data_IF_932531235550
#
_entry.id   IF_932531235550
#
_cell.length_a   1.000
_cell.length_b   1.000
_cell.length_c   1.000
_cell.angle_alpha   90.00
_cell.angle_beta   90.00
_cell.angle_gamma   90.00
#
_symmetry.space_group_name_H-M   'P 1'
#
loop_
_entity.id
_entity.type
_entity.pdbx_description
1 polymer ?
#
# COMPACT_ATOMS: atom_id res chain seq x y z
N UNK A 1 25.18 -34.79 -3.72
CA UNK A 1 26.65 -33.68 -3.27
C UNK A 1 26.79 -32.60 -3.48
N UNK A 2 26.68 -31.10 -3.38
CA UNK A 2 27.38 -30.00 -3.66
C UNK A 2 26.71 -28.92 -2.64
N UNK A 3 27.63 -28.99 -1.19
CA UNK A 3 26.50 -28.14 -0.15
C UNK A 3 27.42 -26.73 -0.78
N UNK A 4 26.82 -25.82 -0.99
CA UNK A 4 26.87 -24.05 -1.26
C UNK A 4 26.36 -23.63 0.45
N UNK A 5 27.53 -23.05 0.83
CA UNK A 5 28.18 -21.83 1.81
C UNK A 5 27.57 -20.71 1.88
N UNK A 6 26.31 -20.44 2.57
CA UNK A 6 26.17 -19.25 2.91
C UNK A 6 26.60 -17.87 3.60
N UNK A 7 27.80 -16.95 2.85
CA UNK A 7 28.52 -16.11 3.53
C UNK A 7 27.38 -15.47 4.33
N UNK A 8 27.56 -15.29 5.90
CA UNK A 8 26.87 -14.50 6.37
C UNK A 8 27.68 -13.32 6.10
N UNK A 9 26.95 -11.91 6.31
CA UNK A 9 27.58 -11.00 6.43
C UNK A 9 26.92 -9.92 7.27
N UNK A 10 27.20 -10.21 8.77
CA UNK A 10 26.98 -9.45 9.89
C UNK A 10 28.08 -8.66 10.12
N UNK A 11 28.05 -7.52 9.70
CA UNK A 11 28.97 -6.54 10.23
C UNK A 11 28.51 -6.02 11.53
N UNK A 12 29.55 -6.45 12.70
CA UNK A 12 29.52 -5.90 13.40
C UNK A 12 29.94 -4.60 13.93
N UNK A 13 29.26 -3.48 14.18
CA UNK A 13 29.47 -1.92 14.52
C UNK A 13 29.84 -2.07 16.36
N UNK A 14 31.19 -1.15 16.48
CA UNK A 14 31.10 -1.40 17.61
C UNK A 14 30.19 -0.20 18.85
N UNK A 15 29.31 -0.53 20.16
CA UNK A 15 28.92 0.20 20.89
C UNK A 15 30.38 1.30 21.23
N UNK A 16 30.20 2.83 21.18
CA UNK A 16 29.93 3.56 22.17
C UNK A 16 30.30 5.54 21.54
N UNK A 17 28.98 5.65 21.02
CA UNK A 17 29.31 7.40 22.17
C UNK A 17 28.00 7.91 22.66
N UNK A 18 27.75 7.51 23.47
CA UNK A 18 26.55 8.44 24.05
C UNK A 18 26.77 10.23 24.20
N UNK A 19 25.40 10.46 23.59
CA UNK A 19 25.75 11.95 23.75
C UNK A 19 23.97 12.25 23.95
N UNK A 20 23.71 13.54 25.13
CA UNK A 20 22.78 13.42 25.53
C UNK A 20 21.10 12.96 25.14
N UNK A 21 20.69 12.37 26.14
CA UNK A 21 19.08 12.99 26.02
C UNK A 21 19.04 13.99 26.57
N UNK A 22 18.75 15.29 26.35
CA UNK A 22 18.18 16.11 26.68
C UNK A 22 16.97 17.17 25.66
N UNK A 23 15.84 15.47 25.42
CA UNK A 23 14.57 16.75 25.49
C UNK A 23 14.04 16.95 26.47
N UNK A 24 13.88 17.94 26.78
CA UNK A 24 12.85 19.31 27.37
C UNK A 24 12.81 20.25 26.73
N UNK A 25 11.50 20.67 27.27
CA UNK A 25 11.21 22.02 26.59
C UNK A 25 10.99 22.50 24.98
N UNK A 26 10.03 22.22 24.70
CA UNK A 26 9.11 23.03 23.46
C UNK A 26 7.46 22.73 23.62
N UNK A 27 7.38 22.40 24.60
CA UNK A 27 5.83 23.06 24.94
C UNK A 27 5.77 24.66 25.12
N UNK A 28 5.38 24.97 23.65
CA UNK A 28 4.53 26.75 24.08
C UNK A 28 4.51 26.62 22.52
N UNK A 29 2.79 27.20 22.16
CA UNK A 29 2.88 28.27 21.17
C UNK A 29 2.08 26.91 19.88
N UNK A 30 1.13 26.13 20.58
CA UNK A 30 0.62 25.74 19.16
C UNK A 30 -0.76 26.04 19.81
N UNK A 31 -1.77 27.23 19.34
CA UNK A 31 -3.10 27.67 19.44
C UNK A 31 -4.14 26.34 18.90
N UNK A 32 -4.28 25.09 19.62
CA UNK A 32 -4.60 24.01 19.71
C UNK A 32 -6.18 24.51 19.01
N UNK A 33 -6.45 24.00 17.97
CA UNK A 33 -8.07 24.84 17.08
C UNK A 33 -8.95 24.11 18.30
N UNK A 34 -10.15 24.29 18.65
CA UNK A 34 -11.14 24.82 19.56
C UNK A 34 -11.29 23.21 19.51
N UNK A 35 -11.45 21.99 20.52
CA UNK A 35 -11.82 21.18 20.49
C UNK A 35 -13.16 20.67 20.53
N UNK A 36 -13.79 20.66 19.39
CA UNK A 36 -15.69 20.84 19.21
C UNK A 36 -15.69 20.07 18.39
N UNK A 37 -15.22 19.56 17.23
CA UNK A 37 -15.30 18.97 15.97
C UNK A 37 -14.61 17.67 15.72
N UNK A 38 -14.62 17.01 17.15
CA UNK A 38 -13.24 15.43 16.43
C UNK A 38 -14.50 14.83 16.13
N UNK A 39 -14.59 14.59 14.64
CA UNK A 39 -14.51 13.14 14.17
C UNK A 39 -14.06 12.40 14.87
N UNK A 40 -15.12 11.33 15.09
CA UNK A 40 -14.06 9.87 15.70
C UNK A 40 -13.16 9.66 14.72
N UNK A 41 -12.15 9.51 15.26
CA UNK A 41 -10.66 9.04 14.55
C UNK A 41 -10.94 7.78 13.95
N UNK A 42 -10.48 7.79 12.95
CA UNK A 42 -11.06 5.96 12.04
C UNK A 42 -9.69 5.47 12.01
N UNK A 43 -9.70 4.01 12.78
CA UNK A 43 -8.61 3.29 12.72
C UNK A 43 -9.02 1.95 11.64
N UNK A 44 -7.71 1.55 11.26
CA UNK A 44 -8.20 0.46 9.67
C UNK A 44 -6.71 -0.40 9.86
N UNK A 45 -6.76 -1.59 10.27
CA UNK A 45 -5.41 -2.74 9.47
C UNK A 45 -5.25 -2.57 8.24
N UNK A 46 -3.78 -2.66 7.52
CA UNK A 46 -3.66 -3.40 6.22
C UNK A 46 -2.30 -3.83 6.53
N UNK A 47 -2.62 -4.97 5.46
CA UNK A 47 -2.20 -6.07 5.29
C UNK A 47 -2.28 -6.52 3.77
N UNK A 48 -0.78 -6.80 3.10
CA UNK A 48 -1.01 -6.97 2.02
C UNK A 48 -0.12 -8.17 1.51
N UNK A 49 -0.37 -8.95 0.50
CA UNK A 49 0.54 -10.02 -0.12
C UNK A 49 0.78 -11.18 0.82
N UNK A 50 -0.47 -11.98 1.24
CA UNK A 50 -1.10 -12.64 2.17
C UNK A 50 -0.03 -13.94 1.36
N UNK A 51 -0.07 -14.67 0.53
CA UNK A 51 0.36 -15.82 -0.13
C UNK A 51 -0.24 -16.97 0.43
N UNK A 52 -1.23 -16.91 1.09
CA UNK A 52 -1.72 -18.45 2.17
C UNK A 52 -1.49 -19.66 1.37
N UNK A 53 -0.56 -20.62 0.90
CA UNK A 53 -0.59 -21.57 -0.14
C UNK A 53 -1.05 -22.89 1.22
N UNK A 54 -0.64 -22.52 2.72
CA UNK A 54 -0.77 -24.01 3.29
C UNK A 54 -1.87 -23.40 4.69
N UNK A 55 -2.13 -24.54 5.56
CA UNK A 55 -3.00 -24.51 6.93
C UNK A 55 -1.74 -23.57 7.79
N UNK A 56 -0.27 -23.82 7.51
CA UNK A 56 0.31 -23.18 8.32
C UNK A 56 0.58 -21.49 8.88
N UNK A 57 0.50 -21.36 7.38
CA UNK A 57 -0.21 -19.95 7.02
C UNK A 57 -0.86 -18.97 7.13
N UNK A 58 -2.20 -19.72 6.68
CA UNK A 58 -3.62 -19.61 7.24
C UNK A 58 -3.52 -19.66 8.62
N UNK A 59 -3.19 -19.89 9.64
CA UNK A 59 -2.90 -20.78 10.69
C UNK A 59 -1.94 -18.76 11.19
N UNK A 60 -0.81 -18.64 10.67
CA UNK A 60 -0.56 -17.47 11.15
C UNK A 60 -1.16 -16.33 11.38
N UNK A 61 -1.61 -15.94 9.84
CA UNK A 61 -2.63 -15.25 9.66
C UNK A 61 -3.99 -14.81 10.27
N UNK A 62 -4.39 -16.33 10.61
CA UNK A 62 -5.71 -15.87 11.81
C UNK A 62 -4.79 -15.53 13.27
N UNK A 63 -3.76 -15.74 13.47
CA UNK A 63 -3.09 -14.66 14.81
C UNK A 63 -2.85 -13.80 15.04
N UNK A 64 -2.32 -13.40 13.62
CA UNK A 64 -2.44 -11.78 13.43
C UNK A 64 -3.91 -11.32 13.27
N UNK A 65 -4.86 -11.35 12.87
CA UNK A 65 -6.17 -11.01 12.57
C UNK A 65 -6.65 -11.23 13.91
N UNK A 66 -6.33 -12.23 14.99
CA UNK A 66 -7.12 -11.94 16.37
C UNK A 66 -5.45 -10.83 17.09
N UNK A 67 -5.37 -10.92 16.91
CA UNK A 67 -4.07 -9.53 17.27
C UNK A 67 -4.57 -8.53 16.79
N UNK A 68 -4.98 -8.17 15.66
CA UNK A 68 -5.37 -6.94 15.22
C UNK A 68 -6.90 -6.68 15.76
N UNK A 69 -7.70 -7.57 15.78
CA UNK A 69 -9.17 -7.31 16.80
C UNK A 69 -9.07 -6.99 18.16
N UNK A 70 -8.42 -7.85 18.76
CA UNK A 70 -8.04 -8.21 20.29
C UNK A 70 -7.03 -7.76 20.95
N UNK A 71 -5.92 -7.12 20.56
CA UNK A 71 -5.21 -6.29 21.29
C UNK A 71 -5.55 -5.40 21.04
N UNK A 72 -5.39 -5.03 19.39
CA UNK A 72 -5.25 -3.13 18.75
C UNK A 72 -6.61 -2.63 18.50
N UNK A 73 -7.77 -3.81 19.05
CA UNK A 73 -9.07 -2.77 18.91
C UNK A 73 -9.67 -2.56 17.98
N UNK A 74 -9.29 -3.52 16.71
CA UNK A 74 -9.46 -2.42 15.25
C UNK A 74 -10.52 -3.19 14.70
N UNK A 75 -11.52 -2.50 14.23
CA UNK A 75 -12.75 -2.75 13.80
C UNK A 75 -12.53 -3.27 12.23
N UNK A 76 -11.88 -2.53 11.23
CA UNK A 76 -11.38 -2.68 10.21
C UNK A 76 -10.58 -3.10 9.19
N UNK A 77 -10.42 -3.61 8.37
CA UNK A 77 -9.06 -4.30 7.61
C UNK A 77 -8.93 -3.62 5.99
N UNK A 78 -8.17 -3.52 5.37
CA UNK A 78 -7.94 -3.39 4.10
C UNK A 78 -6.50 -4.47 3.79
N UNK A 79 -6.60 -5.09 2.66
CA UNK A 79 -5.73 -6.20 1.93
C UNK A 79 -6.15 -6.04 0.52
N UNK A 80 -4.50 -5.13 0.52
CA UNK A 80 -4.20 -4.89 -1.06
C UNK A 80 -3.84 -5.63 -1.75
N UNK A 81 -4.59 -6.84 -1.99
CA UNK A 81 -4.48 -8.25 -3.18
C UNK A 81 -3.67 -9.31 -2.58
N UNK A 82 -3.17 -10.23 -3.22
CA UNK A 82 -2.51 -11.40 -3.61
C UNK A 82 -2.84 -12.22 -2.17
N UNK A 83 -3.89 -12.47 -2.31
CA UNK A 83 -4.29 -13.38 -0.92
C UNK A 83 -4.10 -14.90 -1.41
N UNK A 84 -4.12 -15.08 -1.84
CA UNK A 84 -3.68 -16.66 -2.25
C UNK A 84 -3.19 -17.26 -4.04
N UNK A 85 -2.20 -18.30 -4.10
CA UNK A 85 -1.96 -18.65 -5.76
C UNK A 85 -3.43 -19.79 -5.71
N UNK A 86 -4.43 -20.16 -4.95
CA UNK A 86 -5.59 -21.15 -4.76
C UNK A 86 -6.68 -20.67 -4.53
N UNK A 87 -7.90 -20.82 -5.38
CA UNK A 87 -9.05 -20.41 -5.06
C UNK A 87 -9.25 -21.19 -3.20
N UNK A 88 -8.82 -22.34 -2.64
CA UNK A 88 -9.16 -23.17 -1.78
C UNK A 88 -8.85 -21.73 -0.46
N UNK A 89 -7.75 -21.59 -0.66
CA UNK A 89 -7.07 -20.71 0.15
C UNK A 89 -7.34 -19.14 0.10
N UNK A 90 -8.20 -18.49 -0.63
CA UNK A 90 -8.76 -17.64 -0.79
C UNK A 90 -9.89 -17.45 -0.45
N UNK A 91 -10.54 -18.76 -0.23
CA UNK A 91 -12.13 -18.73 0.46
C UNK A 91 -11.69 -19.37 1.86
N UNK A 92 -11.14 -19.93 2.20
CA UNK A 92 -10.43 -20.23 3.93
C UNK A 92 -10.57 -18.36 3.96
N UNK A 93 -9.62 -17.70 3.15
CA UNK A 93 -8.84 -16.30 4.15
C UNK A 93 -10.16 -15.19 4.11
N UNK A 94 -11.05 -15.44 3.07
CA UNK A 94 -12.25 -14.03 2.76
C UNK A 94 -12.55 -14.92 4.07
N UNK A 95 -12.87 -15.99 4.51
CA UNK A 95 -14.46 -16.48 5.57
C UNK A 95 -13.94 -16.60 6.77
N UNK A 96 -12.29 -16.50 7.25
CA UNK A 96 -11.92 -15.75 8.64
C UNK A 96 -11.69 -14.81 8.46
N UNK A 97 -11.84 -13.80 7.88
CA UNK A 97 -11.62 -12.40 7.93
C UNK A 97 -13.14 -11.68 7.67
N UNK A 98 -14.23 -12.53 7.06
CA UNK A 98 -15.60 -12.16 7.41
C UNK A 98 -15.61 -12.60 8.97
N UNK A 99 -15.36 -14.05 9.32
CA UNK A 99 -16.05 -14.24 10.44
C UNK A 99 -14.93 -13.46 11.98
N UNK A 100 -13.94 -13.03 11.45
CA UNK A 100 -13.47 -11.61 12.98
C UNK A 100 -13.79 -10.61 12.50
N UNK A 101 -14.21 -10.32 11.42
CA UNK A 101 -14.60 -8.76 11.61
C UNK A 101 -16.33 -8.31 10.88
N UNK A 102 -17.50 -9.29 12.17
CA UNK A 102 -18.41 -9.91 11.76
C UNK A 102 -19.66 -8.68 11.68
N UNK A 103 -19.48 -7.35 12.78
CA UNK A 103 -20.29 -6.24 13.54
C UNK A 103 -20.32 -5.31 11.78
N UNK A 104 -21.34 -4.99 12.40
CA UNK A 104 -22.52 -4.14 11.39
C UNK A 104 -21.35 -2.66 11.11
N UNK A 105 -20.54 -2.14 11.72
CA UNK A 105 -19.80 -1.05 11.62
C UNK A 105 -18.37 -1.14 11.05
N UNK A 106 -18.30 -2.70 10.69
CA UNK A 106 -16.79 -3.36 10.86
C UNK A 106 -16.79 -3.60 8.99
N UNK A 107 -16.06 -2.83 8.60
CA UNK A 107 -15.43 -2.76 6.85
C UNK A 107 -14.36 -3.62 6.54
N UNK A 108 -14.54 -4.54 5.91
CA UNK A 108 -13.38 -5.28 4.83
C UNK A 108 -13.36 -4.93 3.71
N UNK A 109 -12.72 -4.31 3.38
CA UNK A 109 -11.99 -4.20 1.80
C UNK A 109 -10.46 -4.80 1.37
N UNK A 110 -11.07 -5.89 0.77
CA UNK A 110 -10.03 -7.02 0.18
C UNK A 110 -10.06 -6.70 -1.30
N UNK A 111 -9.20 -6.71 -1.66
CA UNK A 111 -9.56 -6.78 -3.29
C UNK A 111 -8.17 -8.86 -3.80
N UNK A 112 -8.54 -8.41 -4.94
CA UNK A 112 -7.50 -9.40 -5.79
C UNK A 112 -6.27 -8.96 -6.14
N UNK A 113 -5.36 -9.99 -6.25
CA UNK A 113 -3.75 -9.29 -7.11
C UNK A 113 -3.73 -10.14 -8.04
N UNK A 114 -2.74 -10.16 -8.66
CA UNK A 114 -1.99 -10.93 -9.69
C UNK A 114 -1.86 -12.68 -9.55
N UNK A 115 -1.86 -12.96 -8.58
CA UNK A 115 -1.66 -14.30 -7.91
C UNK A 115 -2.91 -14.83 -8.00
N UNK A 116 -3.94 -14.00 -7.58
CA UNK A 116 -5.61 -14.26 -7.31
C UNK A 116 -6.41 -14.29 -8.62
N UNK A 117 -5.27 -13.65 -9.44
CA UNK A 117 -6.52 -13.78 -10.63
C UNK A 117 -5.84 -14.35 -12.04
N UNK A 118 -4.60 -14.32 -11.99
CA UNK A 118 -4.00 -15.07 -12.81
C UNK A 118 -4.30 -16.96 -13.21
N UNK A 119 -4.45 -17.53 -11.95
CA UNK A 119 -4.98 -18.77 -11.99
C UNK A 119 -3.41 -19.84 -11.46
N UNK A 120 -3.81 -20.73 -11.48
CA UNK A 120 -2.64 -21.60 -10.51
C UNK A 120 -1.84 -22.25 -11.52
N UNK A 121 -2.01 -22.35 -12.62
CA UNK A 121 -1.60 -22.91 -13.76
C UNK A 121 -0.45 -22.03 -14.88
N UNK A 122 0.87 -22.14 -14.15
CA UNK A 122 1.88 -21.65 -15.14
C UNK A 122 1.10 -21.18 -16.58
N UNK A 123 0.89 -22.38 -17.12
CA UNK A 123 1.00 -22.76 -18.26
C UNK A 123 -0.21 -21.87 -19.03
N UNK A 124 -1.39 -21.02 -18.10
CA UNK A 124 -1.43 -20.38 -18.67
C UNK A 124 -1.85 -18.70 -18.56
N UNK A 125 -0.76 -18.47 -18.29
CA UNK A 125 -0.38 -16.92 -17.64
C UNK A 125 -0.07 -16.82 -19.04
N UNK A 126 -0.72 -15.53 -19.02
CA UNK A 126 -0.60 -14.50 -20.36
C UNK A 126 -0.03 -12.74 -19.54
N UNK A 127 0.65 -11.76 -20.29
CA UNK A 127 0.43 -10.62 -20.46
C UNK A 127 0.04 -9.94 -21.09
N UNK A 128 -0.88 -10.83 -22.12
CA UNK A 128 -1.27 -10.06 -23.07
C UNK A 128 -3.15 -9.75 -22.74
N UNK A 129 -3.70 -8.29 -22.81
CA UNK A 129 -4.63 -7.79 -22.30
C UNK A 129 -5.67 -8.96 -23.82
N UNK A 130 -5.36 -8.58 -24.81
CA UNK A 130 -6.29 -9.35 -25.45
C UNK A 130 -6.47 -11.04 -25.81
N UNK A 131 -5.50 -11.95 -25.03
CA UNK A 131 -5.96 -13.10 -24.65
C UNK A 131 -6.59 -13.61 -23.71
N UNK A 132 -7.41 -14.48 -23.73
CA UNK A 132 -8.51 -15.07 -22.49
C UNK A 132 -8.00 -15.41 -21.69
N UNK A 133 -8.28 -15.01 -20.37
CA UNK A 133 -7.82 -15.79 -19.18
C UNK A 133 -9.13 -16.73 -18.93
N UNK A 134 -9.90 -18.34 -18.71
CA UNK A 134 -10.80 -18.50 -18.53
C UNK A 134 -11.32 -18.77 -16.89
N UNK A 135 -9.77 -18.35 -16.37
CA UNK A 135 -9.64 -19.06 -14.78
C UNK A 135 -10.13 -17.35 -14.21
N UNK A 136 -10.35 -16.19 -14.78
CA UNK A 136 -10.43 -14.67 -14.69
C UNK A 136 -11.65 -14.94 -14.15
N UNK A 137 -12.61 -15.51 -15.26
CA UNK A 137 -13.91 -15.31 -15.35
C UNK A 137 -14.61 -15.73 -14.18
N UNK A 138 -14.24 -17.08 -14.21
CA UNK A 138 -14.25 -17.96 -13.40
C UNK A 138 -14.32 -17.67 -11.56
N UNK A 139 -13.06 -17.03 -11.30
CA UNK A 139 -12.44 -16.71 -9.56
C UNK A 139 -13.10 -15.32 -9.58
N UNK A 140 -13.64 -14.16 -10.70
CA UNK A 140 -14.07 -12.88 -10.29
C UNK A 140 -15.54 -13.19 -9.42
N UNK A 141 -16.08 -13.94 -10.26
CA UNK A 141 -17.49 -14.50 -10.01
C UNK A 141 -17.51 -15.19 -8.41
N UNK A 142 -16.27 -16.24 -8.23
CA UNK A 142 -16.32 -16.56 -6.89
C UNK A 142 -16.05 -15.45 -5.62
N UNK A 143 -15.58 -14.49 -5.84
CA UNK A 143 -14.73 -13.41 -5.35
C UNK A 143 -16.23 -12.50 -4.97
N UNK A 144 -16.82 -11.97 -5.99
CA UNK A 144 -18.18 -11.56 -5.90
C UNK A 144 -19.33 -11.98 -5.41
N UNK A 145 -19.30 -13.72 -5.01
CA UNK A 145 -20.01 -14.16 -4.25
C UNK A 145 -19.40 -14.17 -3.05
N UNK A 146 -18.17 -14.29 -2.47
CA UNK A 146 -17.31 -14.77 -1.28
C UNK A 146 -17.64 -13.31 -0.35
N UNK A 147 -17.52 -12.36 -1.16
CA UNK A 147 -17.99 -11.00 -0.61
C UNK A 147 -19.06 -10.02 -0.55
N UNK A 148 -20.37 -10.51 -1.37
CA UNK A 148 -21.09 -10.42 -1.41
C UNK A 148 -21.79 -9.41 -0.02
N UNK A 149 -21.83 -10.06 0.50
CA UNK A 149 -22.58 -10.05 1.91
C UNK A 149 -22.11 -8.35 2.85
N UNK A 150 -21.05 -8.13 2.72
CA UNK A 150 -20.68 -6.72 2.72
C UNK A 150 -20.61 -5.86 1.86
N UNK A 151 -19.93 -6.16 0.39
CA UNK A 151 -20.04 -5.20 -0.91
C UNK A 151 -21.29 -5.39 -1.74
N UNK A 152 -20.96 -4.45 -2.28
CA UNK A 152 -21.88 -3.98 -2.95
C UNK A 152 -21.07 -3.49 -4.43
N UNK A 153 -20.75 -4.80 -5.22
CA UNK A 153 -19.84 -4.72 -7.21
C UNK A 153 -20.80 -3.92 -7.94
N UNK A 154 -19.79 -3.62 -8.37
CA UNK A 154 -20.72 -3.06 -9.54
C UNK A 154 -20.90 -3.97 -10.84
N UNK A 155 -21.95 -3.92 -11.58
CA UNK A 155 -22.26 -5.18 -12.53
C UNK A 155 -21.55 -5.29 -13.37
N UNK A 156 -20.80 -4.83 -14.03
CA UNK A 156 -19.40 -4.57 -15.22
C UNK A 156 -18.11 -5.13 -15.01
N UNK A 157 -17.23 -5.10 -13.37
CA UNK A 157 -16.41 -5.11 -12.74
C UNK A 157 -16.79 -5.30 -11.50
N UNK A 158 -15.81 -5.56 -10.89
CA UNK A 158 -15.19 -6.35 -9.69
C UNK A 158 -15.29 -5.00 -8.49
N UNK A 159 -14.37 -3.73 -9.45
CA UNK A 159 -14.02 -2.58 -8.43
C UNK A 159 -15.45 -2.30 -7.54
N UNK A 160 -15.70 -1.45 -6.63
CA UNK A 160 -16.44 -1.21 -5.52
C UNK A 160 -15.42 0.01 -4.59
N UNK A 161 -16.60 0.85 -3.87
CA UNK A 161 -16.41 1.53 -3.23
C UNK A 161 -16.92 1.60 -1.62
N UNK A 162 -16.26 2.16 -0.77
CA UNK A 162 -16.94 1.99 0.72
C UNK A 162 -16.40 3.48 1.20
N UNK A 163 -17.01 3.75 2.34
CA UNK A 163 -17.05 5.03 3.32
C UNK A 163 -16.86 4.56 4.94
N UNK A 164 -15.77 4.94 5.13
CA UNK A 164 -15.25 4.68 6.57
C UNK A 164 -15.23 5.80 7.14
N UNK A 165 -16.72 6.06 7.85
CA UNK A 165 -16.62 7.43 8.28
C UNK A 165 -17.39 8.73 7.76
N UNK A 166 -16.31 9.58 7.39
CA UNK A 166 -16.53 10.94 6.40
C UNK A 166 -15.50 10.37 5.30
N UNK A 167 -14.49 8.94 5.48
CA UNK A 167 -13.68 9.04 4.40
C UNK A 167 -13.93 7.70 3.26
N UNK A 168 -13.57 8.38 2.12
CA UNK A 168 -14.12 7.46 0.94
C UNK A 168 -12.96 6.29 0.35
N UNK A 169 -13.34 4.81 0.28
CA UNK A 169 -12.20 3.99 -0.07
C UNK A 169 -12.70 3.42 -1.57
N UNK A 170 -12.12 3.39 -2.11
CA UNK A 170 -12.08 3.00 -3.49
C UNK A 170 -11.22 1.99 -4.04
N UNK A 171 -11.82 0.82 -4.31
CA UNK A 171 -11.03 -0.32 -4.24
C UNK A 171 -10.80 -1.16 -5.91
N UNK A 172 -9.78 -0.83 -6.35
CA UNK A 172 -9.69 -0.84 -7.78
C UNK A 172 -9.10 -2.63 -8.28
N UNK A 173 -9.75 -3.58 -8.62
CA UNK A 173 -9.89 -4.83 -8.89
C UNK A 173 -9.23 -4.52 -10.82
N UNK A 174 -8.64 -5.47 -11.14
CA UNK A 174 -8.51 -5.71 -12.52
C UNK A 174 -9.35 -5.78 -13.34
N UNK A 175 -9.51 -5.89 -14.41
CA UNK A 175 -10.76 -6.38 -15.25
C UNK A 175 -10.10 -7.71 -15.87
N UNK A 176 -8.88 -7.74 -16.04
CA UNK A 176 -8.28 -9.10 -16.89
C UNK A 176 -7.56 -9.54 -16.15
N UNK A 177 -7.66 -11.49 -15.51
CA UNK A 177 -6.45 -12.07 -15.09
C UNK A 177 -4.84 -12.15 -15.75
N UNK A 178 -4.42 -11.06 -15.85
CA UNK A 178 -3.09 -10.95 -16.33
C UNK A 178 -2.34 -11.92 -15.33
N UNK A 179 -0.57 -11.89 -15.94
CA UNK A 179 -0.09 -12.82 -14.66
C UNK A 179 1.01 -11.55 -13.98
N UNK A 180 0.80 -10.57 -13.66
CA UNK A 180 1.75 -9.66 -13.30
C UNK A 180 0.69 -8.33 -13.31
N UNK A 181 0.20 -8.02 -14.29
CA UNK A 181 -0.13 -6.69 -14.68
C UNK A 181 -1.58 -6.86 -14.32
N UNK A 182 -1.83 -5.26 -14.06
CA UNK A 182 -3.78 -4.81 -13.68
C UNK A 182 -3.86 -4.43 -15.39
N UNK A 183 -5.12 -4.68 -15.88
CA UNK A 183 -5.66 -3.88 -16.72
C UNK A 183 -7.20 -3.08 -16.28
N UNK A 184 -7.29 -2.10 -16.65
CA UNK A 184 -8.86 -1.36 -16.53
C UNK A 184 -9.41 -1.34 -18.10
N UNK A 185 -10.76 -1.63 -18.24
CA UNK A 185 -11.75 -1.61 -19.47
C UNK A 185 -12.21 0.15 -19.04
N UNK A 186 -12.49 1.11 -20.45
CA UNK A 186 -12.83 2.47 -20.32
C UNK A 186 -13.93 2.21 -19.36
N UNK A 187 -15.08 1.62 -19.05
CA UNK A 187 -16.42 1.44 -18.22
C UNK A 187 -15.71 1.34 -16.54
N UNK A 188 -14.84 0.88 -15.96
CA UNK A 188 -13.67 0.68 -14.79
C UNK A 188 -13.45 2.20 -14.67
N UNK A 189 -12.79 2.85 -15.93
CA UNK A 189 -11.95 3.78 -15.64
C UNK A 189 -12.51 4.65 -15.26
N UNK A 190 -14.08 5.12 -16.27
CA UNK A 190 -15.15 6.33 -16.10
C UNK A 190 -15.58 5.78 -14.69
N UNK A 191 -15.90 4.88 -14.32
CA UNK A 191 -16.11 4.90 -12.64
C UNK A 191 -15.39 5.51 -11.71
N UNK A 192 -14.18 5.02 -11.72
CA UNK A 192 -13.28 5.62 -11.19
C UNK A 192 -13.09 6.95 -11.18
N UNK A 193 -12.88 7.65 -12.27
CA UNK A 193 -12.64 8.91 -12.44
C UNK A 193 -14.26 9.80 -11.38
N UNK A 194 -15.24 8.74 -11.94
CA UNK A 194 -16.51 9.35 -11.24
C UNK A 194 -16.43 9.05 -10.30
N UNK A 195 -15.86 8.18 -9.06
CA UNK A 195 -15.77 7.92 -8.01
C UNK A 195 -15.34 9.27 -7.03
N UNK A 196 -13.83 9.21 -7.69
CA UNK A 196 -13.13 10.21 -7.78
C UNK A 196 -13.47 11.64 -7.10
N UNK A 197 -13.87 11.97 -8.56
CA UNK A 197 -14.92 13.22 -8.33
C UNK A 197 -15.85 13.58 -7.25
N UNK A 198 -16.61 12.74 -6.65
CA UNK A 198 -17.03 12.68 -5.71
C UNK A 198 -16.61 13.77 -4.76
N UNK A 199 -18.07 14.72 -4.06
CA UNK A 199 -17.47 15.57 -2.85
C UNK A 199 -17.26 14.78 -1.44
N UNK A 200 -15.87 14.75 -1.41
CA UNK A 200 -16.29 13.83 0.32
C UNK A 200 -15.85 14.70 1.60
N UNK A 201 -16.07 14.56 2.89
CA UNK A 201 -15.75 15.27 4.06
C UNK A 201 -14.93 15.23 4.42
N UNK A 202 -14.46 13.81 4.25
CA UNK A 202 -12.86 13.22 4.70
C UNK A 202 -11.85 13.20 3.78
N UNK A 203 -11.18 11.95 3.37
CA UNK A 203 -10.32 11.76 2.84
C UNK A 203 -10.33 10.80 1.60
N UNK A 204 -9.58 10.26 0.57
CA UNK A 204 -10.00 9.79 -0.59
C UNK A 204 -8.99 8.55 -0.62
N UNK A 205 -8.50 7.04 -0.60
CA UNK A 205 -8.07 6.60 -0.67
C UNK A 205 -8.67 5.53 -2.04
N UNK A 206 -7.65 5.22 -2.40
CA UNK A 206 -7.58 4.22 -3.69
C UNK A 206 -6.43 3.32 -3.26
N UNK A 207 -7.34 1.79 -3.70
CA UNK A 207 -7.03 0.44 -3.16
C UNK A 207 -6.48 -0.23 -4.46
N UNK A 208 -5.32 -0.68 -4.78
CA UNK A 208 -4.88 -1.25 -6.41
C UNK A 208 -3.51 -2.46 -5.49
N UNK A 209 -3.92 -3.36 -6.08
CA UNK A 209 -2.82 -4.38 -5.87
C UNK A 209 -1.40 -3.57 -6.80
N UNK A 210 -1.33 -3.29 -7.93
CA UNK A 210 -0.19 -3.43 -8.29
C UNK A 210 -0.02 -1.87 -7.97
N UNK A 211 1.47 -1.36 -7.91
CA UNK A 211 1.39 -0.12 -8.16
C UNK A 211 1.48 0.71 -8.93
N UNK A 212 1.86 1.81 -9.34
CA UNK A 212 2.04 2.90 -10.31
C UNK A 212 3.21 2.84 -10.82
N UNK A 213 3.70 3.07 -11.79
CA UNK A 213 4.87 2.92 -12.57
C UNK A 213 5.97 3.80 -12.07
N UNK A 214 6.89 3.64 -11.71
CA UNK A 214 8.07 4.82 -11.49
C UNK A 214 7.83 5.74 -9.93
N UNK A 215 6.88 4.82 -9.24
CA UNK A 215 6.87 4.93 -7.98
C UNK A 215 7.63 4.77 -6.96
N UNK A 216 7.73 3.51 -6.50
CA UNK A 216 8.04 2.80 -5.59
C UNK A 216 9.79 1.90 -5.80
N UNK A 217 10.18 2.02 -4.61
CA UNK A 217 11.33 0.52 -5.18
C UNK A 217 10.63 -0.57 -5.74
N UNK A 218 11.19 -0.90 -6.73
CA UNK A 218 10.58 -2.13 -7.15
C UNK A 218 9.00 -1.95 -7.93
N UNK A 219 8.30 -0.68 -8.61
CA UNK A 219 7.21 -0.36 -8.99
C UNK A 219 6.77 -1.13 -10.19
N UNK A 220 8.04 -1.43 -10.95
CA UNK A 220 8.19 -1.19 -12.78
C UNK A 220 8.62 -2.79 -13.03
N UNK A 221 8.73 -3.81 -12.01
CA UNK A 221 8.91 -5.20 -11.70
C UNK A 221 7.83 -5.74 -12.56
N UNK A 222 8.04 -7.04 -12.66
CA UNK A 222 7.05 -7.97 -13.56
C UNK A 222 6.16 -7.26 -14.66
N UNK A 223 6.55 -6.33 -15.37
CA UNK A 223 5.98 -5.52 -16.36
C UNK A 223 5.30 -3.95 -15.82
N UNK A 224 5.02 -4.40 -14.31
CA UNK A 224 4.75 -2.83 -13.94
C UNK A 224 3.64 -2.74 -13.48
N UNK A 225 2.95 -1.53 -13.78
CA UNK A 225 1.40 -1.53 -13.37
C UNK A 225 0.43 -2.40 -14.21
N UNK A 226 0.56 -1.70 -15.79
CA UNK A 226 0.06 -1.99 -17.15
C UNK A 226 -0.45 -1.07 -18.08
N UNK A 227 -1.10 -1.17 -18.95
CA UNK A 227 -1.27 -0.39 -20.06
C UNK A 227 -1.98 1.19 -20.09
N UNK A 228 -3.02 1.03 -18.68
CA UNK A 228 -3.82 2.00 -18.31
C UNK A 228 -3.14 2.83 -17.29
N UNK A 229 -1.76 2.50 -16.76
CA UNK A 229 -0.46 3.54 -15.91
C UNK A 229 -0.92 4.98 -16.28
N UNK A 230 -0.67 5.67 -17.09
CA UNK A 230 -0.60 7.06 -17.79
C UNK A 230 -2.30 7.31 -17.45
N UNK A 231 -3.27 6.88 -17.92
CA UNK A 231 -4.92 7.23 -17.55
C UNK A 231 -4.87 7.01 -15.85
N UNK A 232 -4.78 6.30 -15.19
CA UNK A 232 -4.73 6.06 -13.83
C UNK A 232 -4.10 7.25 -12.76
N UNK A 233 -2.79 7.65 -13.79
CA UNK A 233 -2.27 8.84 -12.94
C UNK A 233 -2.52 10.61 -13.85
N UNK A 234 -3.56 10.21 -14.84
CA UNK A 234 -3.72 11.35 -15.10
C UNK A 234 -5.47 11.82 -14.97
N UNK A 235 -6.19 10.70 -14.12
CA UNK A 235 -7.30 10.43 -13.54
C UNK A 235 -6.51 11.03 -12.03
N UNK A 236 -6.31 10.65 -11.44
CA UNK A 236 -5.44 10.40 -9.72
C UNK A 236 -4.95 12.31 -9.89
N UNK A 237 -4.26 12.90 -11.24
CA UNK A 237 -3.32 14.64 -11.39
C UNK A 237 -4.54 15.23 -10.76
N UNK A 238 -5.88 15.34 -10.81
CA UNK A 238 -7.08 15.82 -11.00
C UNK A 238 -7.63 16.08 -9.03
N UNK A 239 -6.85 15.15 -8.67
CA UNK A 239 -7.02 14.80 -7.19
C UNK A 239 -6.21 14.67 -6.02
N UNK A 240 -4.91 15.43 -6.60
CA UNK A 240 -3.69 15.31 -5.77
C UNK A 240 -3.29 15.05 -4.47
N UNK A 241 -4.32 15.26 -3.75
CA UNK A 241 -4.51 14.91 -2.41
C UNK A 241 -5.05 13.46 -1.92
N UNK A 242 -5.31 12.57 -3.00
CA UNK A 242 -5.72 11.42 -2.67
C UNK A 242 -4.27 10.58 -2.07
N UNK A 243 -4.84 9.42 -1.02
CA UNK A 243 -3.81 8.36 -1.06
C UNK A 243 -4.20 7.13 -2.10
N UNK A 244 -3.07 6.74 -2.62
CA UNK A 244 -2.95 5.31 -3.41
C UNK A 244 -2.45 4.58 -2.45
N UNK A 245 -3.10 3.63 -2.00
CA UNK A 245 -1.81 2.16 -1.50
C UNK A 245 -1.87 0.93 -2.07
N UNK A 246 -0.98 0.86 -2.13
CA UNK A 246 -0.72 -0.59 -3.28
C UNK A 246 0.23 -1.79 -2.33
N UNK A 247 0.49 -3.00 -2.95
CA UNK A 247 1.18 -4.08 -2.37
C UNK A 247 2.11 -4.72 -3.77
N UNK A 248 2.04 -5.72 -4.09
CA UNK A 248 2.51 -6.67 -5.33
C UNK A 248 4.42 -6.88 -5.24
N UNK A 249 5.14 -5.50 -4.67
CA UNK A 249 6.15 -5.54 -4.59
C UNK A 249 6.73 -6.11 -3.22
N UNK A 250 6.54 -6.56 -2.50
CA UNK A 250 6.85 -7.97 -1.32
C UNK A 250 8.17 -7.04 -0.52
N UNK A 251 8.42 -5.64 -0.77
CA UNK A 251 9.33 -5.06 0.26
C UNK A 251 8.83 -5.70 1.61
N UNK A 252 9.40 -5.01 3.03
CA UNK A 252 9.39 -4.89 4.13
C UNK A 252 10.06 -3.50 4.84
N UNK A 253 9.41 -3.32 6.04
CA UNK A 253 10.03 -2.36 6.58
C UNK A 253 11.95 -1.94 6.22
N UNK A 254 12.10 -0.33 6.34
CA UNK A 254 13.57 -0.33 6.36
C UNK A 254 13.82 -0.09 4.76
N UNK A 255 12.49 -0.40 3.73
CA UNK A 255 12.95 -0.18 2.26
C UNK A 255 11.94 0.32 2.05
N UNK A 256 10.59 -0.39 2.01
CA UNK A 256 9.21 0.71 1.91
C UNK A 256 9.03 2.36 1.52
N UNK A 257 8.32 2.89 0.58
CA UNK A 257 8.32 3.67 0.05
C UNK A 257 6.72 4.61 0.70
N UNK A 258 7.22 6.29 1.28
CA UNK A 258 5.81 6.47 1.22
C UNK A 258 6.15 8.37 0.47
N UNK A 259 5.59 8.09 -0.44
CA UNK A 259 5.75 9.52 -1.88
C UNK A 259 4.48 10.79 -1.46
N UNK A 260 4.77 12.37 -2.03
CA UNK A 260 4.13 12.81 -2.81
C UNK A 260 4.13 12.75 -3.97
N UNK A 261 3.48 12.63 -4.88
CA UNK A 261 3.27 13.23 -6.73
C UNK A 261 2.70 13.68 -6.86
N UNK A 262 2.64 14.80 -8.05
CA UNK A 262 1.58 15.65 -8.65
C UNK A 262 0.08 14.79 -8.70
N UNK A 263 0.16 13.64 -8.63
CA UNK A 263 -1.44 12.53 -8.64
C UNK A 263 -1.17 11.67 -8.06
N UNK A 264 -0.74 12.09 -6.09
CA UNK A 264 -0.80 11.43 -5.11
C UNK A 264 -0.18 11.24 -4.34
N UNK A 265 -0.72 10.73 -3.22
CA UNK A 265 0.26 10.40 -2.10
C UNK A 265 0.39 8.86 -2.21
N UNK A 266 1.71 8.55 -2.68
CA UNK A 266 1.73 6.59 -3.10
C UNK A 266 1.95 6.20 -1.92
N UNK A 267 1.68 4.73 -1.32
CA UNK A 267 1.62 4.05 -0.31
C UNK A 267 1.95 3.01 -0.41
N UNK A 268 3.40 2.20 -0.14
CA UNK A 268 3.56 1.06 -0.30
C UNK A 268 3.12 0.25 0.80
N UNK A 269 2.50 -0.75 1.05
CA UNK A 269 2.03 -2.03 1.91
C UNK A 269 3.30 -2.78 1.89
N UNK A 270 3.69 -3.41 3.30
CA UNK A 270 4.88 -4.52 3.40
C UNK A 270 4.11 -5.79 3.27
N UNK A 271 4.80 -6.69 2.38
CA UNK A 271 4.37 -7.84 2.47
C UNK A 271 4.21 -8.57 3.57
N UNK A 272 2.99 -9.08 3.94
CA UNK A 272 2.44 -10.19 5.06
C UNK A 272 3.54 -11.35 5.04
N UNK A 273 3.68 -11.68 4.12
CA UNK A 273 4.26 -12.88 3.91
C UNK A 273 5.34 -12.73 2.37
N UNK A 274 6.35 -14.03 2.39
CA UNK A 274 7.11 -13.59 1.02
C UNK A 274 7.45 -12.58 0.77
N UNK A 275 8.38 -11.52 2.13
CA UNK A 275 9.04 -10.08 2.08
C UNK A 275 10.37 -10.67 1.53
N UNK A 276 10.39 -9.67 0.35
CA UNK A 276 11.88 -10.21 -0.15
C UNK A 276 13.07 -8.87 0.08
N UNK A 277 12.61 -8.07 0.81
CA UNK A 277 13.67 -7.07 1.01
C UNK A 277 13.08 -6.30 2.44
N UNK A 278 14.06 -5.95 2.76
CA UNK A 278 13.75 -5.45 4.28
C UNK A 278 13.97 -6.10 5.73
N UNK A 279 12.85 -5.71 5.78
CA UNK A 279 12.73 -6.60 7.06
C UNK A 279 12.00 -7.81 7.05
N UNK A 280 11.79 -9.25 6.79
CA UNK A 280 11.74 -10.23 6.13
C UNK A 280 10.77 -11.32 7.16
N UNK A 281 10.56 -11.31 8.37
CA UNK A 281 9.81 -12.29 9.28
C UNK A 281 8.52 -11.58 8.77
N UNK A 282 7.56 -12.76 8.36
CA UNK A 282 6.50 -12.93 8.44
C UNK A 282 5.33 -11.99 9.27
N UNK A 283 4.39 -10.98 8.95
CA UNK A 283 3.37 -10.45 9.76
C UNK A 283 3.33 -9.12 9.60
N UNK A 284 3.84 -8.72 9.14
CA UNK A 284 3.63 -7.13 8.77
C UNK A 284 2.70 -6.27 8.16
N UNK A 285 3.30 -5.06 8.48
CA UNK A 285 1.54 -4.41 8.16
C UNK A 285 1.68 -3.06 9.07
N UNK A 286 0.52 -2.08 8.66
CA UNK A 286 -0.25 -1.15 9.18
C UNK A 286 -0.93 -1.11 9.95
N UNK A 287 -1.27 -0.24 10.96
CA UNK A 287 -2.40 0.56 11.70
C UNK A 287 -2.49 1.82 10.95
N UNK A 288 -3.36 2.21 9.93
CA UNK A 288 -3.49 3.70 9.77
C UNK A 288 -4.13 3.88 10.53
N UNK A 289 -4.01 5.70 11.19
CA UNK A 289 -5.00 6.37 12.27
C UNK A 289 -5.43 7.71 11.22
N UNK A 290 -6.95 7.77 10.69
CA UNK A 290 -6.93 9.02 10.34
C UNK A 290 -7.39 10.13 11.28
N UNK A 291 -6.96 11.32 11.17
CA UNK A 291 -6.63 12.04 11.79
C UNK A 291 -7.70 13.37 11.04
N UNK A 292 -7.81 14.47 11.89
CA UNK A 292 -8.21 15.83 11.02
C UNK A 292 -7.55 16.25 10.38
N UNK A 293 -6.46 16.26 10.77
CA UNK A 293 -5.02 17.10 9.86
C UNK A 293 -4.25 16.09 9.57
N UNK A 294 -4.34 15.09 9.72
CA UNK A 294 -2.91 13.98 9.26
C UNK A 294 -3.29 12.64 9.01
N UNK A 295 -2.66 11.88 8.37
CA UNK A 295 -2.36 10.44 8.08
C UNK A 295 -1.97 9.60 8.68
N UNK A 296 -1.79 8.88 9.93
CA UNK A 296 -0.61 8.36 10.56
C UNK A 296 -1.02 6.67 10.40
N UNK A 297 0.74 5.87 9.71
CA UNK A 297 1.05 4.52 9.36
C UNK A 297 1.73 4.06 10.45
N UNK A 298 0.73 3.49 11.69
CA UNK A 298 2.01 2.44 12.57
C UNK A 298 2.67 1.58 11.96
N UNK A 299 3.59 1.01 12.22
CA UNK A 299 4.29 -0.10 11.68
C UNK A 299 4.23 -1.40 12.61
N UNK A 300 3.82 -2.53 12.55
CA UNK A 300 3.80 -3.74 13.04
C UNK A 300 3.80 -4.79 12.42
N UNK A 301 4.51 -5.60 13.12
CA UNK A 301 3.96 -6.96 12.90
C UNK A 301 3.23 -7.42 13.52
N UNK A 302 2.35 -7.81 12.77
CA UNK A 302 0.67 -8.36 14.00
C UNK A 302 0.66 -9.73 14.13
N UNK A 303 1.57 -10.75 13.75
CA UNK A 303 1.70 -11.92 14.24
C UNK A 303 2.53 -12.21 15.65
N UNK A 304 3.25 -10.83 15.48
CA UNK A 304 4.09 -11.54 16.44
C UNK A 304 3.85 -10.27 18.06
N UNK A 305 2.73 -9.67 17.30
CA UNK A 305 2.10 -8.01 18.27
C UNK A 305 3.14 -7.06 18.74
N UNK A 306 4.21 -6.74 17.86
CA UNK A 306 5.27 -5.96 17.87
C UNK A 306 5.37 -4.65 16.99
N UNK A 307 5.04 -3.20 17.89
CA UNK A 307 5.26 -1.82 17.29
C UNK A 307 6.67 -1.80 16.64
N UNK A 308 6.93 -0.95 15.33
CA UNK A 308 8.06 -0.58 15.06
C UNK A 308 8.15 0.83 14.65
N UNK A 309 8.40 1.78 16.00
CA UNK A 309 7.95 2.83 16.22
C UNK A 309 8.83 3.46 14.43
N UNK A 310 9.88 3.64 14.88
CA UNK A 310 10.95 3.92 13.70
C UNK A 310 10.65 3.81 12.45
N UNK A 311 9.68 3.10 11.70
CA UNK A 311 8.85 2.98 10.50
C UNK A 311 7.49 3.30 10.42
N UNK A 312 7.25 4.40 11.77
CA UNK A 312 5.84 4.75 11.51
C UNK A 312 6.22 6.24 10.58
N UNK A 313 4.76 5.97 9.88
CA UNK A 313 4.60 7.11 8.81
C UNK A 313 3.81 8.24 9.08
N UNK A 314 3.92 9.90 9.36
CA UNK A 314 3.03 10.73 9.44
C UNK A 314 3.02 11.64 8.24
N UNK A 315 2.11 11.34 7.94
CA UNK A 315 1.80 12.64 6.63
C UNK A 315 0.56 13.24 6.95
N UNK A 316 1.18 14.78 6.74
CA UNK A 316 0.07 16.02 7.12
C UNK A 316 -0.59 16.47 5.88
N UNK A 317 -1.72 17.04 6.40
CA UNK A 317 -2.13 18.06 4.94
C UNK A 317 -1.77 19.25 4.61
N UNK A 318 -0.95 19.49 5.61
CA UNK A 318 0.57 20.73 5.76
C UNK A 318 1.25 20.39 4.86
N UNK A 319 1.89 19.09 5.16
CA UNK A 319 3.09 18.66 4.17
C UNK A 319 2.95 18.46 2.89
N UNK A 320 1.28 17.76 2.24
CA UNK A 320 0.98 17.70 1.13
C UNK A 320 0.60 19.18 0.61
N UNK A 321 0.10 19.86 0.72
CA UNK A 321 -0.23 21.10 0.54
C UNK A 321 1.21 21.50 0.05
N UNK A 322 2.30 22.14 1.11
CA UNK A 322 3.13 22.98 0.72
C UNK A 322 3.92 21.99 -0.14
N UNK A 323 3.97 21.01 -0.62
CA UNK A 323 4.20 20.16 -2.07
C UNK A 323 4.26 20.56 -2.87
N UNK A 324 2.66 20.51 -3.03
CA UNK A 324 1.51 21.25 -4.05
C UNK A 324 1.54 22.70 -4.57
N UNK A 325 2.20 23.38 -3.22
CA UNK A 325 2.16 25.33 -3.55
C UNK A 325 3.43 25.61 -4.43
N UNK A 326 4.66 24.36 -3.84
CA UNK A 326 5.89 24.56 -4.83
C UNK A 326 5.95 24.07 -6.45
N UNK A 327 5.10 23.16 -6.24
CA UNK A 327 4.61 23.11 -8.38
C UNK A 327 4.29 24.08 -8.75
N UNK A 328 3.22 24.75 -8.07
CA UNK A 328 2.66 26.09 -8.69
C UNK A 328 3.59 26.93 -8.91
N UNK A 329 4.48 26.91 -7.84
CA UNK A 329 5.68 28.24 -8.31
C UNK A 329 6.57 28.06 -8.70
N UNK A 330 6.76 26.59 -9.39
CA UNK A 330 8.20 26.05 -10.33
C UNK A 330 9.46 26.06 -10.07
N UNK A 331 9.56 25.66 -8.21
CA UNK A 331 10.63 25.51 -8.10
C UNK A 331 11.47 24.90 -8.10
N UNK A 332 12.43 24.45 -8.51
CA UNK A 332 13.75 23.99 -8.88
C UNK A 332 13.59 22.84 -7.88
N UNK A 333 13.18 23.20 -6.84
CA UNK A 333 13.48 21.99 -5.62
C UNK A 333 12.06 21.08 -5.68
N UNK A 334 10.70 21.35 -6.20
CA UNK A 334 9.88 20.49 -6.72
C UNK A 334 10.27 19.41 -7.53
N UNK A 335 10.68 20.53 -8.76
CA UNK A 335 11.31 19.84 -10.00
C UNK A 335 11.62 18.16 -9.26
N UNK A 336 12.91 18.88 -8.29
CA UNK A 336 13.90 17.65 -8.27
C UNK A 336 12.98 16.24 -7.65
N UNK A 337 11.96 16.88 -6.57
CA UNK A 337 11.20 15.87 -5.64
C UNK A 337 10.77 15.26 -6.47
N UNK A 338 9.64 15.70 -7.38
CA UNK A 338 8.91 14.85 -8.19
C UNK A 338 9.43 14.36 -9.68
N UNK A 339 10.11 14.46 -9.69
CA UNK A 339 11.53 14.16 -10.81
C UNK A 339 11.98 13.10 -10.58
N UNK A 340 12.34 12.44 -9.82
CA UNK A 340 12.66 11.26 -8.77
C UNK A 340 11.89 10.13 -9.24
N UNK A 341 12.02 10.17 -10.77
CA UNK A 341 12.01 8.73 -12.03
C UNK A 341 13.13 7.78 -11.34
N UNK A 342 12.50 6.59 -10.55
CA UNK A 342 13.13 5.53 -10.80
C UNK A 342 13.82 5.38 -11.89
N UNK A 343 15.18 4.68 -12.77
CA UNK A 343 15.36 4.47 -13.76
C UNK A 343 14.46 2.90 -14.09
N UNK A 344 13.50 2.88 -13.58
CA UNK A 344 13.40 0.96 -13.24
C UNK A 344 13.22 0.23 -15.04
N UNK A 345 12.36 0.89 -15.90
CA UNK A 345 12.58 0.05 -17.06
C UNK A 345 13.80 0.18 -17.57
N UNK A 346 15.00 0.86 -17.73
CA UNK A 346 16.14 0.81 -17.78
C UNK A 346 17.10 -0.33 -16.58
N UNK A 347 16.91 -0.41 -15.67
CA UNK A 347 16.78 -2.10 -14.36
C UNK A 347 16.51 -2.85 -14.78
N UNK A 348 14.94 -2.89 -15.28
CA UNK A 348 14.15 -4.10 -15.38
C UNK A 348 14.71 -5.03 -16.36
N UNK A 349 14.67 -4.08 -18.00
CA UNK A 349 15.40 -4.53 -19.04
C UNK A 349 17.12 -5.26 -18.53
N UNK A 350 17.65 -4.27 -18.36
CA UNK A 350 18.81 -5.08 -17.57
C UNK A 350 19.47 -6.31 -17.13
N UNK A 351 17.88 -6.93 -16.31
CA UNK A 351 18.06 -7.86 -15.51
C UNK A 351 16.78 -8.73 -15.49
N UNK A 352 16.33 -9.02 -16.79
CA UNK A 352 15.45 -9.99 -17.41
C UNK A 352 14.16 -9.19 -16.70
N UNK A 353 13.45 -8.15 -16.76
CA UNK A 353 12.24 -7.98 -16.28
C UNK A 353 12.51 -7.88 -14.55
N UNK A 354 13.51 -8.09 -13.91
CA UNK A 354 14.00 -8.11 -12.81
C UNK A 354 13.46 -8.43 -11.44
N UNK A 355 12.77 -10.12 -12.21
CA UNK A 355 12.37 -10.89 -11.58
C UNK A 355 12.82 -11.57 -10.63
N UNK A 356 14.44 -11.62 -10.61
CA UNK A 356 15.63 -11.88 -9.30
C UNK A 356 16.15 -11.27 -8.80
N UNK A 357 15.65 -9.79 -8.84
CA UNK A 357 15.98 -8.83 -8.23
C UNK A 357 15.93 -8.98 -6.61
N UNK A 358 16.95 -9.10 -5.69
CA UNK A 358 16.92 -9.55 -4.41
C UNK A 358 17.95 -8.17 -3.79
N UNK A 359 18.64 -7.50 -4.94
CA UNK A 359 19.52 -6.58 -4.09
C UNK A 359 18.74 -5.32 -3.81
N UNK A 360 19.07 -4.65 -2.71
CA UNK A 360 18.49 -3.12 -2.65
C UNK A 360 18.76 -2.15 -3.57
N UNK A 361 18.18 -0.98 -2.89
CA UNK A 361 18.40 0.09 -3.46
C UNK A 361 19.62 0.80 -3.86
N UNK A 362 20.63 0.37 -2.78
CA UNK A 362 21.83 0.98 -2.41
C UNK A 362 22.67 0.56 -3.85
N UNK A 363 22.14 -0.76 -3.92
CA UNK A 363 23.12 -1.72 -4.81
C UNK A 363 22.98 -0.70 -6.59
N UNK A 364 21.60 -0.32 -6.64
CA UNK A 364 21.56 0.65 -8.01
C UNK A 364 21.74 1.56 -8.08
N UNK A 365 22.75 2.14 -7.16
CA UNK A 365 22.91 3.28 -6.58
C UNK A 365 21.83 4.39 -6.53
N UNK A 366 20.09 3.97 -6.13
CA UNK A 366 19.52 4.35 -5.73
C UNK A 366 19.49 4.86 -4.37
N UNK A 367 19.04 6.27 -4.10
CA UNK A 367 18.53 7.26 -2.87
C UNK A 367 17.38 6.45 -2.68
N UNK A 368 17.45 6.17 -1.07
CA UNK A 368 15.75 5.97 0.06
C UNK A 368 15.32 6.82 -0.03
N UNK A 369 13.88 6.52 -0.73
CA UNK A 369 12.84 8.08 -0.16
C UNK A 369 12.52 7.73 1.00
N UNK A 370 12.71 7.02 1.98
CA UNK A 370 12.15 6.54 3.46
C UNK A 370 12.93 7.58 4.30
N UNK A 371 12.12 7.68 5.76
CA UNK A 371 10.49 7.80 5.88
C UNK A 371 10.04 9.42 6.29
N UNK A 372 10.68 9.96 6.72
CA UNK A 372 9.88 11.19 7.89
C UNK A 372 11.15 12.74 6.91
N UNK A 373 12.51 12.41 6.84
CA UNK A 373 13.19 13.35 6.51
C UNK A 373 12.18 14.56 5.44
N UNK A 374 11.65 13.94 4.12
CA UNK A 374 11.28 14.60 3.20
C UNK A 374 9.64 15.27 3.58
N UNK A 375 9.04 14.35 4.47
CA UNK A 375 7.22 14.95 5.48
C UNK A 375 7.91 15.62 6.40
N UNK A 376 8.46 15.69 7.09
CA UNK A 376 9.15 16.65 8.77
C UNK A 376 9.62 18.02 7.98
N UNK A 377 10.33 17.83 6.68
CA UNK A 377 10.82 19.29 6.17
C UNK A 377 9.69 19.78 5.70
N UNK A 378 8.17 19.86 5.25
CA UNK A 378 7.40 20.24 5.14
C UNK A 378 6.17 20.33 6.07
N UNK A 379 6.11 19.90 6.99
CA UNK A 379 5.71 19.88 8.28
C UNK A 379 5.56 20.98 9.26
N UNK A 380 6.91 21.56 9.07
CA UNK A 380 7.28 22.96 10.00
C UNK A 380 6.22 24.28 9.24
N UNK A 381 5.58 24.52 10.02
CA UNK A 381 5.03 26.03 9.48
C UNK A 381 5.92 26.85 9.24
N UNK A 382 5.95 27.49 8.30
CA UNK A 382 7.51 28.92 7.79
C UNK A 382 7.37 29.41 9.44
N UNK A 383 8.34 29.28 9.75
CA UNK A 383 8.94 30.21 10.64
C UNK A 383 8.70 31.96 10.04
N UNK A 384 7.88 32.69 10.13
CA UNK A 384 7.59 34.01 10.04
C UNK A 384 9.17 34.77 10.35
N UNK A 385 9.95 34.84 9.57
CA UNK A 385 11.26 35.59 9.82
C UNK A 385 10.64 36.93 10.59
N UNK A 386 11.49 36.84 11.61
CA UNK A 386 11.83 38.36 12.45
C UNK A 386 12.46 39.35 11.20
#
# INVERSE_FOLDING_TARGET
MKRRTFIQSAALLPLTMQLPVHASTADLCINQPSNKDKGKAVSIALVSDLHIGDDNLLSSFSTALNNIKENHKISNIIIPGDISDSLDYISKVMEYVENTFQGENEKVIAILGNHDVRGPDSKSWTKDPDEDNPYYKFIIEKYKNMNAKKIKHEEKHACFDIFIGDHHFIALNTDRGLKDLAYYDNSTLEWFEKKLSENVKGRKFVISHQPLNDTHWRSNLFGGFGEQDDEIKKILSKHPKTFFISGHIHNGFGVLEAMQRDFGTLIETPSFNRTENGLIEKGYGFIIKIESDAVNFEAWNFLENIHYPEYDLKITDNAVSSILEKKKEKEECYDKLISEIYPWEKIAEKNDGGDSIIAGQEHFGLRKLWPNYKWERYSSAPTQGQ
#
